data_IF_472530832033
#
_entry.id   IF_472530832033
#
_cell.length_a   1.000
_cell.length_b   1.000
_cell.length_c   1.000
_cell.angle_alpha   90.00
_cell.angle_beta   90.00
_cell.angle_gamma   90.00
#
_symmetry.space_group_name_H-M   'P 1'
#
loop_
_entity.id
_entity.type
_entity.pdbx_description
1 polymer ?
#
# COMPACT_ATOMS: atom_id res chain seq x y z
N UNK A 1 12.80 -13.60 30.69
CA UNK A 1 14.32 -12.31 30.97
C UNK A 1 13.32 -11.42 29.83
N UNK A 2 13.23 -10.12 30.69
CA UNK A 2 13.01 -9.13 30.03
C UNK A 2 13.86 -8.66 29.14
N UNK A 3 13.78 -7.84 28.36
CA UNK A 3 14.28 -6.62 27.45
C UNK A 3 13.16 -6.15 26.09
N UNK A 4 12.88 -4.97 26.54
CA UNK A 4 12.17 -4.02 26.07
C UNK A 4 12.79 -3.89 23.93
N UNK A 5 11.91 -3.47 23.34
CA UNK A 5 12.13 -2.85 21.82
C UNK A 5 11.01 -2.62 21.40
N UNK A 6 10.29 -1.39 21.95
CA UNK A 6 9.30 -0.96 21.15
C UNK A 6 9.63 0.79 20.94
N UNK A 7 9.76 0.77 19.70
CA UNK A 7 9.25 2.26 18.65
C UNK A 7 9.12 1.88 17.78
N UNK A 8 7.59 1.94 17.38
CA UNK A 8 7.35 2.67 15.69
C UNK A 8 5.60 2.71 16.07
N UNK A 9 5.33 3.45 15.14
CA UNK A 9 3.59 4.06 15.05
C UNK A 9 2.99 4.46 16.04
N UNK A 10 3.01 5.93 15.96
CA UNK A 10 1.77 6.80 16.30
C UNK A 10 1.86 8.27 15.23
N UNK A 11 3.08 8.21 14.36
CA UNK A 11 2.81 9.47 13.20
C UNK A 11 2.16 8.81 11.82
N UNK A 12 2.19 7.54 11.99
CA UNK A 12 2.37 7.09 10.62
C UNK A 12 0.91 6.70 10.33
N UNK A 13 -0.34 6.48 11.19
CA UNK A 13 -1.48 6.01 10.95
C UNK A 13 -2.43 7.33 10.81
N UNK A 14 -1.93 8.92 11.05
CA UNK A 14 -2.58 9.85 11.04
C UNK A 14 -2.07 10.23 9.02
N UNK A 15 -1.15 10.51 9.61
CA UNK A 15 -0.75 10.82 7.80
C UNK A 15 -0.86 9.98 6.81
N UNK A 16 -1.15 8.80 6.63
CA UNK A 16 -1.51 7.82 6.15
C UNK A 16 -3.19 7.79 5.47
N UNK A 17 -4.12 8.06 6.30
CA UNK A 17 -5.56 8.63 6.53
C UNK A 17 -5.75 9.67 5.89
N UNK A 18 -4.69 10.32 5.86
CA UNK A 18 -5.06 12.29 5.39
C UNK A 18 -4.33 11.51 3.98
N UNK A 19 -3.61 10.69 3.50
CA UNK A 19 -2.64 11.05 2.66
C UNK A 19 -3.60 9.87 1.37
N UNK A 20 -4.37 9.01 2.32
CA UNK A 20 -5.25 8.30 1.28
C UNK A 20 -7.03 9.15 1.08
N UNK A 21 -7.37 9.86 2.00
CA UNK A 21 -8.68 10.83 1.43
C UNK A 21 -7.95 11.43 0.39
N UNK A 22 -7.05 12.64 1.00
CA UNK A 22 -6.83 13.46 -0.57
C UNK A 22 -6.63 12.82 -2.12
N UNK A 23 -5.73 11.58 -1.88
CA UNK A 23 -5.06 10.55 -2.75
C UNK A 23 -6.93 10.17 -3.65
N UNK A 24 -7.37 9.72 -3.31
CA UNK A 24 -8.65 9.47 -4.25
C UNK A 24 -9.08 10.94 -4.64
N UNK A 25 -9.39 11.49 -3.92
CA UNK A 25 -10.53 12.94 -4.37
C UNK A 25 -9.23 14.02 -5.18
N UNK A 26 -8.15 13.86 -5.06
CA UNK A 26 -6.94 14.41 -6.12
C UNK A 26 -6.88 13.36 -7.54
N UNK A 27 -7.25 11.89 -7.42
CA UNK A 27 -7.31 10.96 -8.13
C UNK A 27 -7.98 11.66 -9.46
N UNK A 28 -9.82 11.55 -9.03
CA UNK A 28 -11.17 11.99 -9.87
C UNK A 28 -10.65 13.54 -10.24
N UNK A 29 -10.36 14.28 -9.33
CA UNK A 29 -9.94 15.59 -10.43
C UNK A 29 -8.51 15.80 -11.11
N UNK A 30 -7.50 15.27 -10.60
CA UNK A 30 -6.43 15.46 -11.60
C UNK A 30 -6.51 14.19 -13.07
N UNK A 31 -7.08 12.73 -12.83
CA UNK A 31 -7.26 11.97 -14.34
C UNK A 31 -8.19 13.28 -15.29
N UNK A 32 -9.01 13.79 -14.33
CA UNK A 32 -9.94 14.08 -15.60
C UNK A 32 -9.14 15.87 -15.89
N UNK A 33 -8.11 16.37 -15.02
CA UNK A 33 -7.61 17.27 -15.68
C UNK A 33 -6.61 17.06 -16.60
N UNK A 34 -5.58 15.84 -16.39
CA UNK A 34 -4.87 15.34 -17.31
C UNK A 34 -5.33 15.19 -18.27
N UNK A 35 -6.21 14.32 -18.60
CA UNK A 35 -7.11 13.78 -19.83
C UNK A 35 -7.32 15.03 -20.75
N UNK A 36 -7.42 15.80 -19.94
CA UNK A 36 -7.71 17.95 -20.69
C UNK A 36 -6.96 18.48 -21.19
N UNK A 37 -5.99 18.40 -20.34
CA UNK A 37 -4.60 19.03 -20.66
C UNK A 37 -3.59 18.18 -21.52
N UNK A 38 -3.41 16.69 -21.73
CA UNK A 38 -3.25 15.99 -22.83
C UNK A 38 -3.90 16.32 -23.87
N UNK A 39 -5.08 16.31 -23.98
CA UNK A 39 -5.75 16.54 -25.08
C UNK A 39 -5.67 17.78 -25.52
N UNK A 40 -5.67 19.30 -24.92
CA UNK A 40 -5.56 19.85 -25.16
C UNK A 40 -3.74 20.79 -25.27
N UNK A 41 -2.56 19.93 -24.62
CA UNK A 41 -1.19 20.26 -25.12
C UNK A 41 -1.48 19.78 -26.47
N UNK A 42 -1.74 18.28 -26.65
CA UNK A 42 -1.10 17.70 -28.10
C UNK A 42 -1.87 18.38 -28.86
N UNK A 43 -3.05 18.60 -29.14
CA UNK A 43 -4.11 19.63 -30.12
C UNK A 43 -3.09 20.88 -30.54
N UNK A 44 -2.26 21.27 -29.26
CA UNK A 44 -1.95 22.70 -29.73
C UNK A 44 -0.65 22.09 -30.02
N UNK A 45 0.60 21.48 -30.03
CA UNK A 45 1.79 21.16 -30.24
C UNK A 45 1.46 20.29 -31.55
N UNK A 46 0.55 19.25 -31.60
CA UNK A 46 0.00 18.82 -33.24
C UNK A 46 -0.26 20.70 -33.99
N UNK A 47 -1.06 20.76 -33.78
CA UNK A 47 -1.63 22.42 -34.88
C UNK A 47 -0.22 22.72 -35.03
N UNK A 48 0.50 23.40 -34.11
CA UNK A 48 2.20 24.17 -34.26
C UNK A 48 3.05 23.34 -35.01
N UNK A 49 2.88 22.03 -35.12
CA UNK A 49 4.12 20.95 -35.66
C UNK A 49 3.23 21.16 -37.20
N UNK A 50 2.34 21.20 -37.19
CA UNK A 50 1.49 20.93 -39.19
C UNK A 50 1.95 22.12 -39.33
N UNK A 51 1.79 23.61 -39.00
CA UNK A 51 1.84 25.11 -39.19
C UNK A 51 3.36 25.05 -39.69
N UNK A 52 4.30 24.46 -39.22
CA UNK A 52 5.64 24.59 -39.54
C UNK A 52 6.15 23.58 -40.27
N UNK A 53 5.26 22.42 -40.77
CA UNK A 53 5.33 21.45 -41.12
C UNK A 53 5.28 21.61 -42.83
N UNK A 54 3.85 22.50 -43.18
CA UNK A 54 3.40 22.69 -44.77
C UNK A 54 4.39 23.53 -45.24
N UNK A 55 5.04 24.25 -44.53
CA UNK A 55 6.55 24.85 -45.43
C UNK A 55 7.44 23.98 -46.03
N UNK A 56 7.34 22.74 -45.67
CA UNK A 56 8.45 21.97 -46.37
C UNK A 56 7.95 21.03 -46.46
N UNK A 57 7.64 20.90 -47.83
CA UNK A 57 7.58 19.45 -48.51
C UNK A 57 7.97 18.16 -47.93
N UNK A 58 7.81 17.73 -46.71
CA UNK A 58 8.41 16.07 -46.43
C UNK A 58 7.46 15.60 -45.60
N UNK A 59 6.70 14.65 -46.56
CA UNK A 59 5.44 13.48 -46.29
C UNK A 59 6.22 12.46 -45.69
N UNK A 60 6.37 13.05 -44.34
CA UNK A 60 7.42 11.60 -43.35
C UNK A 60 5.48 10.82 -43.19
N UNK A 61 5.36 9.66 -43.03
CA UNK A 61 4.02 8.66 -43.43
C UNK A 61 4.08 8.52 -41.70
N UNK A 62 2.63 9.62 -41.42
CA UNK A 62 2.02 9.43 -39.88
C UNK A 62 1.88 7.85 -39.48
N UNK A 63 1.81 7.08 -39.94
CA UNK A 63 1.58 5.52 -39.86
C UNK A 63 2.45 5.10 -39.41
N UNK A 64 3.87 5.08 -39.89
CA UNK A 64 4.80 4.96 -39.09
C UNK A 64 4.85 4.85 -37.38
N UNK A 65 4.82 6.08 -37.18
CA UNK A 65 5.02 6.57 -35.82
C UNK A 65 3.72 5.99 -34.82
N UNK A 66 2.74 5.55 -34.89
CA UNK A 66 1.44 5.14 -34.47
C UNK A 66 1.83 3.44 -34.54
N UNK A 67 2.36 2.97 -35.79
CA UNK A 67 2.84 1.58 -35.59
C UNK A 67 4.51 1.39 -34.43
N UNK A 68 4.98 2.35 -34.59
CA UNK A 68 6.11 2.30 -33.63
C UNK A 68 5.83 2.53 -32.15
N UNK A 69 5.38 3.23 -32.07
CA UNK A 69 4.07 3.69 -30.61
C UNK A 69 3.42 2.17 -30.22
N UNK A 70 3.12 1.32 -30.76
CA UNK A 70 2.22 0.38 -31.04
C UNK A 70 3.27 -0.36 -30.57
N UNK A 71 4.11 -0.71 -31.34
CA UNK A 71 5.54 -1.83 -31.45
C UNK A 71 6.29 -1.57 -29.90
N UNK A 72 6.68 -0.95 -29.67
CA UNK A 72 7.25 0.20 -28.29
C UNK A 72 6.53 -0.44 -27.08
N UNK A 73 4.75 -0.33 -26.90
CA UNK A 73 4.17 -0.60 -26.18
C UNK A 73 3.88 -1.76 -25.86
N UNK A 74 3.76 -2.54 -26.97
CA UNK A 74 3.50 -4.30 -26.88
C UNK A 74 4.70 -4.45 -26.54
N UNK A 75 6.53 -4.09 -26.49
CA UNK A 75 7.47 -4.94 -25.74
C UNK A 75 7.01 -4.24 -24.45
N UNK A 76 6.99 -2.99 -24.22
CA UNK A 76 7.36 -3.00 -22.59
C UNK A 76 6.00 -3.52 -21.93
N UNK A 77 4.73 -3.72 -22.51
CA UNK A 77 3.92 -4.73 -21.34
C UNK A 77 4.60 -6.11 -21.43
N UNK A 78 5.48 -6.52 -22.29
CA UNK A 78 5.82 -7.93 -21.96
C UNK A 78 7.49 -7.82 -20.99
N UNK A 79 7.68 -6.66 -20.35
CA UNK A 79 9.00 -6.57 -19.90
C UNK A 79 8.13 -6.67 -17.93
N UNK A 80 7.31 -6.56 -17.88
CA UNK A 80 6.54 -6.73 -16.18
C UNK A 80 6.62 -5.89 -15.91
N UNK A 81 7.76 -4.82 -15.76
CA UNK A 81 8.37 -3.36 -14.65
C UNK A 81 7.57 -2.37 -15.49
N UNK A 82 6.62 -2.34 -16.14
CA UNK A 82 4.92 -1.02 -16.37
C UNK A 82 3.93 -1.81 -15.86
N UNK A 83 3.98 -3.15 -15.11
CA UNK A 83 2.64 -3.72 -14.83
C UNK A 83 2.26 -2.73 -13.54
N UNK A 84 3.30 -1.78 -13.15
CA UNK A 84 3.11 -1.40 -11.84
C UNK A 84 2.32 -0.01 -12.27
N UNK A 85 1.07 0.53 -11.84
CA UNK A 85 0.89 1.64 -12.25
C UNK A 85 1.40 2.92 -11.81
N UNK A 86 2.05 2.05 -10.19
CA UNK A 86 3.52 3.42 -9.89
C UNK A 86 4.17 3.93 -10.82
N UNK A 87 4.97 2.78 -12.16
CA UNK A 87 5.69 3.24 -12.73
C UNK A 87 5.25 4.19 -13.94
N UNK A 88 4.23 4.10 -14.24
CA UNK A 88 3.28 5.01 -14.99
C UNK A 88 3.40 6.20 -14.23
N UNK A 89 3.17 6.32 -13.37
CA UNK A 89 2.67 7.49 -12.49
C UNK A 89 4.10 8.36 -12.23
N UNK A 90 5.21 7.62 -12.16
CA UNK A 90 6.25 8.15 -11.55
C UNK A 90 6.71 9.04 -13.12
N UNK A 91 6.74 8.53 -14.29
CA UNK A 91 7.10 8.89 -15.85
C UNK A 91 6.32 10.32 -16.32
N UNK A 92 5.35 9.79 -15.76
CA UNK A 92 4.11 11.01 -16.25
C UNK A 92 4.84 12.33 -15.00
N UNK A 93 4.83 12.06 -14.05
CA UNK A 93 4.81 13.06 -13.42
C UNK A 93 6.65 13.81 -13.34
N UNK A 94 7.25 12.86 -14.12
CA UNK A 94 8.44 13.40 -14.36
C UNK A 94 8.59 14.52 -15.60
N UNK A 95 7.60 13.62 -16.72
CA UNK A 95 7.21 14.95 -17.96
C UNK A 95 6.51 15.60 -17.62
N UNK A 96 5.70 15.76 -16.68
CA UNK A 96 4.99 17.25 -16.03
C UNK A 96 6.02 18.02 -15.76
N UNK A 97 7.08 17.59 -14.79
CA UNK A 97 7.74 18.61 -14.29
C UNK A 97 8.77 19.09 -14.77
N UNK A 98 9.27 18.58 -16.35
CA UNK A 98 10.29 19.20 -17.46
C UNK A 98 9.66 19.54 -18.23
N UNK A 99 7.82 19.70 -18.27
CA UNK A 99 7.32 20.70 -19.13
C UNK A 99 6.80 21.95 -18.88
N UNK A 100 6.53 21.79 -17.20
CA UNK A 100 6.13 23.29 -16.44
C UNK A 100 8.01 23.79 -16.06
N UNK A 101 8.57 22.78 -16.05
CA UNK A 101 10.17 23.94 -16.42
C UNK A 101 9.90 24.45 -17.87
N UNK A 102 9.58 23.55 -18.63
CA UNK A 102 10.33 24.51 -19.83
C UNK A 102 8.99 25.74 -20.11
N UNK A 103 8.11 25.32 -20.11
CA UNK A 103 6.73 26.52 -20.00
C UNK A 103 7.49 27.82 -19.00
N UNK A 104 7.92 27.38 -17.48
CA UNK A 104 8.59 28.33 -17.24
C UNK A 104 9.23 29.56 -17.81
N UNK A 105 10.35 28.54 -18.73
CA UNK A 105 11.27 29.41 -19.06
C UNK A 105 10.69 30.66 -20.04
N UNK A 106 9.92 29.79 -20.95
CA UNK A 106 9.45 30.34 -22.04
C UNK A 106 8.25 31.46 -21.96
N UNK A 107 8.02 31.49 -20.77
CA UNK A 107 7.17 32.45 -20.07
C UNK A 107 7.97 33.66 -19.37
N UNK A 108 8.94 33.54 -19.55
CA UNK A 108 9.98 34.63 -19.72
C UNK A 108 9.71 35.84 -20.88
N UNK A 109 9.20 37.37 -20.44
CA UNK A 109 9.56 38.24 -21.95
C UNK A 109 10.44 38.28 -22.27
N UNK A 110 10.50 37.55 -23.48
CA UNK A 110 11.84 37.94 -24.64
C UNK A 110 11.45 39.31 -24.92
N UNK A 111 11.68 40.48 -23.75
CA UNK A 111 11.62 41.98 -24.85
C UNK A 111 12.91 41.71 -25.71
N UNK A 112 12.00 42.14 -26.71
CA UNK A 112 13.17 42.68 -27.82
C UNK A 112 13.89 44.40 -27.47
N UNK A 113 15.45 44.26 -27.86
CA UNK A 113 15.90 45.51 -27.74
C UNK A 113 15.95 46.54 -26.34
N UNK A 114 16.61 45.97 -25.43
CA UNK A 114 17.65 46.49 -24.37
C UNK A 114 18.57 45.70 -23.44
N UNK A 115 19.86 45.32 -23.50
CA UNK A 115 19.88 44.34 -22.17
C UNK A 115 19.92 44.96 -20.90
N UNK A 116 18.90 44.46 -20.15
CA UNK A 116 18.35 44.33 -18.43
C UNK A 116 19.14 43.51 -18.28
N UNK A 117 19.84 43.21 -17.54
CA UNK A 117 20.54 41.61 -16.40
C UNK A 117 19.05 41.44 -15.87
N UNK A 118 18.69 40.40 -15.87
CA UNK A 118 17.31 39.83 -14.87
C UNK A 118 17.86 39.98 -13.40
N UNK A 119 16.60 41.07 -13.00
CA UNK A 119 16.92 40.92 -11.03
C UNK A 119 17.45 40.00 -10.37
N UNK A 120 18.62 39.95 -9.76
CA UNK A 120 19.43 38.57 -9.45
C UNK A 120 18.12 37.72 -8.38
N UNK A 121 17.22 38.53 -8.12
CA UNK A 121 16.03 37.27 -6.94
C UNK A 121 15.67 36.54 -8.14
N UNK A 122 15.16 37.08 -8.97
CA UNK A 122 14.25 35.98 -10.07
C UNK A 122 15.35 34.91 -10.81
N UNK A 123 16.70 34.84 -10.52
CA UNK A 123 17.55 33.81 -11.20
C UNK A 123 17.38 32.65 -10.14
N UNK A 124 17.87 33.60 -8.42
CA UNK A 124 17.87 32.73 -7.52
C UNK A 124 16.72 32.08 -7.55
N UNK A 125 15.11 32.64 -7.58
CA UNK A 125 14.30 31.61 -7.33
C UNK A 125 14.05 30.61 -8.39
N UNK A 126 14.38 30.70 -9.48
CA UNK A 126 14.97 29.88 -10.72
C UNK A 126 15.36 28.65 -9.89
N UNK A 127 16.80 29.19 -9.81
CA UNK A 127 17.48 28.22 -9.18
C UNK A 127 17.20 27.33 -7.75
N UNK A 128 16.28 28.15 -6.84
CA UNK A 128 15.65 27.07 -5.87
C UNK A 128 14.27 26.35 -6.37
N UNK A 129 13.60 26.69 -7.12
CA UNK A 129 12.49 25.77 -7.71
C UNK A 129 13.35 24.49 -8.22
N UNK A 130 14.59 24.81 -9.55
CA UNK A 130 14.83 23.66 -10.18
C UNK A 130 15.34 22.57 -9.13
N UNK A 131 16.26 23.37 -7.65
CA UNK A 131 16.92 22.39 -6.47
C UNK A 131 15.80 21.35 -6.09
N UNK A 132 14.38 22.31 -5.51
CA UNK A 132 13.85 21.60 -5.07
C UNK A 132 12.44 20.18 -6.04
N UNK A 133 12.91 20.52 -7.51
CA UNK A 133 12.51 19.81 -8.41
C UNK A 133 13.31 18.43 -8.52
N UNK A 134 14.60 18.92 -8.49
CA UNK A 134 15.53 17.37 -8.20
C UNK A 134 15.34 16.85 -6.77
N UNK A 135 15.22 17.54 -5.78
CA UNK A 135 15.20 16.77 -4.50
C UNK A 135 14.01 15.92 -4.60
N UNK A 136 12.98 16.27 -5.43
CA UNK A 136 11.58 15.45 -5.70
C UNK A 136 11.55 14.43 -6.78
N UNK A 137 12.13 14.80 -7.74
CA UNK A 137 13.05 13.55 -8.22
C UNK A 137 13.35 12.47 -7.92
N UNK A 138 14.67 12.82 -7.18
CA UNK A 138 15.49 12.21 -6.82
C UNK A 138 14.89 11.10 -5.41
N UNK A 139 13.73 11.45 -4.63
CA UNK A 139 12.61 11.19 -3.69
C UNK A 139 11.94 9.88 -4.65
N UNK A 140 11.32 10.56 -6.01
CA UNK A 140 10.72 9.53 -6.72
C UNK A 140 11.59 8.29 -7.03
N UNK A 141 12.33 8.56 -7.68
CA UNK A 141 13.20 7.62 -8.17
C UNK A 141 13.65 6.73 -7.29
N UNK A 142 14.34 6.73 -5.97
CA UNK A 142 13.79 6.26 -4.82
C UNK A 142 13.62 5.04 -4.29
N UNK A 143 12.02 5.44 -4.31
CA UNK A 143 10.97 5.01 -4.24
C UNK A 143 10.84 4.33 -5.03
N UNK A 144 10.94 4.35 -6.78
CA UNK A 144 10.64 3.58 -8.15
C UNK A 144 11.57 2.37 -8.02
N UNK A 145 12.82 2.86 -7.74
CA UNK A 145 13.99 1.78 -7.25
C UNK A 145 13.35 0.44 -6.32
N UNK A 146 12.78 1.39 -5.14
CA UNK A 146 12.53 0.46 -3.74
C UNK A 146 11.56 -0.66 -4.07
N UNK A 147 10.55 -0.26 -5.20
CA UNK A 147 9.46 -0.94 -5.26
C UNK A 147 10.40 -1.88 -6.82
N UNK A 148 11.09 -1.56 -7.41
CA UNK A 148 11.44 -2.84 -8.30
C UNK A 148 12.50 -3.52 -7.83
N UNK A 149 13.14 -3.37 -6.57
CA UNK A 149 14.19 -3.72 -5.66
C UNK A 149 13.92 -5.12 -5.11
N UNK A 150 12.18 -4.32 -4.07
CA UNK A 150 11.31 -5.13 -3.20
C UNK A 150 10.29 -4.79 -3.74
N UNK A 151 9.40 -5.62 -4.42
CA UNK A 151 8.69 -6.15 -4.81
C UNK A 151 7.74 -6.43 -3.75
N UNK A 152 6.31 -5.04 -3.56
CA UNK A 152 5.98 -5.33 -2.29
C UNK A 152 4.81 -6.56 -2.58
N UNK A 153 4.64 -7.38 -3.91
CA UNK A 153 4.25 -8.87 -3.50
C UNK A 153 5.49 -9.37 -4.07
N UNK A 154 6.30 -10.40 -3.54
CA UNK A 154 6.70 -11.43 -4.21
C UNK A 154 6.03 -12.86 -4.94
N UNK A 155 6.20 -13.50 -6.22
CA UNK A 155 5.94 -14.14 -6.43
C UNK A 155 5.37 -14.99 -4.62
N UNK A 156 3.98 -15.51 -4.15
CA UNK A 156 3.86 -16.40 -3.59
C UNK A 156 4.92 -17.62 -3.61
N UNK A 157 5.85 -17.79 -1.75
CA UNK A 157 6.08 -18.91 -1.50
C UNK A 157 5.52 -20.00 -2.24
N UNK A 158 6.14 -20.46 -3.47
CA UNK A 158 5.51 -21.83 -3.78
C UNK A 158 5.33 -22.89 -2.47
N UNK A 159 3.71 -23.33 -2.43
CA UNK A 159 3.62 -23.97 -1.33
C UNK A 159 4.22 -25.04 -1.06
N UNK A 160 5.59 -25.04 -0.24
CA UNK A 160 5.95 -25.68 0.31
C UNK A 160 5.29 -26.71 1.04
N UNK A 161 4.57 -28.10 0.55
CA UNK A 161 4.31 -28.55 0.84
C UNK A 161 4.60 -29.19 2.11
N UNK A 162 5.83 -29.15 2.62
CA UNK A 162 6.64 -29.33 3.61
C UNK A 162 6.59 -28.79 4.65
N UNK A 163 5.72 -26.97 4.83
CA UNK A 163 5.75 -26.46 5.81
C UNK A 163 5.05 -27.23 7.14
N UNK A 164 5.36 -27.94 7.57
CA UNK A 164 4.22 -29.00 8.57
C UNK A 164 4.96 -28.26 10.50
N UNK A 165 3.65 -28.22 10.97
CA UNK A 165 4.13 -27.57 12.32
C UNK A 165 4.72 -29.35 13.28
N UNK A 166 6.01 -29.13 13.75
CA UNK A 166 5.96 -30.17 14.23
C UNK A 166 5.66 -30.58 15.69
N UNK A 167 4.60 -31.55 16.11
CA UNK A 167 3.62 -32.21 16.66
C UNK A 167 4.48 -31.71 18.21
N UNK A 168 4.04 -31.00 19.05
CA UNK A 168 2.50 -30.95 19.61
C UNK A 168 2.39 -29.14 19.55
N UNK A 169 3.00 -28.58 19.15
CA UNK A 169 2.58 -27.27 19.35
C UNK A 169 1.55 -26.61 18.45
N UNK A 170 0.41 -25.79 19.04
CA UNK A 170 -0.69 -25.32 18.26
C UNK A 170 -0.35 -23.84 18.75
N UNK A 171 -1.59 -23.15 17.73
CA UNK A 171 -1.53 -22.20 17.02
C UNK A 171 -2.38 -21.26 17.49
N UNK A 172 -2.93 -20.25 18.08
CA UNK A 172 -4.02 -19.79 18.61
C UNK A 172 -4.47 -18.19 17.96
N UNK A 173 -4.84 -18.12 17.19
CA UNK A 173 -5.72 -17.00 16.36
C UNK A 173 -6.60 -16.33 17.00
N UNK A 174 -6.12 -15.09 17.58
CA UNK A 174 -6.70 -14.33 18.30
C UNK A 174 -6.99 -12.72 18.62
N UNK A 175 -8.65 -12.35 17.81
CA UNK A 175 -9.04 -11.11 17.94
C UNK A 175 -9.09 -10.93 19.18
N UNK A 176 -9.61 -9.62 19.22
CA UNK A 176 -9.57 -8.47 20.28
C UNK A 176 -10.52 -7.57 19.52
N UNK A 177 -11.64 -7.13 20.28
CA UNK A 177 -12.51 -6.40 19.49
C UNK A 177 -13.45 -6.19 20.75
N UNK A 178 -14.22 -4.85 20.57
CA UNK A 178 -14.90 -3.79 21.78
C UNK A 178 -16.38 -4.71 21.47
N UNK A 179 -16.62 -5.66 20.48
CA UNK A 179 -18.04 -6.67 20.68
C UNK A 179 -19.04 -5.44 19.86
N UNK A 180 -18.86 -4.32 18.82
CA UNK A 180 -19.65 -3.49 18.36
C UNK A 180 -20.33 -3.68 17.37
N UNK A 181 -19.62 -4.80 16.44
CA UNK A 181 -19.85 -5.72 15.14
C UNK A 181 -19.75 -7.16 14.88
N UNK A 182 -20.51 -7.98 15.16
CA UNK A 182 -20.96 -9.19 15.54
C UNK A 182 -20.93 -9.75 14.14
N UNK A 183 -21.62 -9.38 13.13
CA UNK A 183 -21.69 -9.84 12.20
C UNK A 183 -19.98 -9.83 11.27
N UNK A 184 -19.43 -8.53 11.32
CA UNK A 184 -17.93 -8.55 10.51
C UNK A 184 -16.96 -9.18 11.24
N UNK A 185 -17.27 -9.63 12.59
CA UNK A 185 -16.32 -10.63 13.40
C UNK A 185 -16.50 -12.39 12.67
N UNK A 186 -17.91 -12.59 12.80
CA UNK A 186 -18.53 -13.62 12.62
C UNK A 186 -18.00 -14.03 10.91
N UNK A 187 -18.25 -12.99 10.34
CA UNK A 187 -17.73 -13.63 8.98
C UNK A 187 -16.07 -13.42 8.32
N UNK A 188 -15.30 -12.87 9.48
CA UNK A 188 -14.04 -12.76 9.07
C UNK A 188 -13.56 -13.80 9.75
N UNK A 189 -13.97 -14.44 10.89
CA UNK A 189 -13.56 -15.65 11.93
C UNK A 189 -14.32 -17.23 10.62
N UNK A 190 -15.19 -17.29 9.85
CA UNK A 190 -15.46 -17.99 9.04
C UNK A 190 -14.57 -18.05 7.73
N UNK A 191 -14.40 -16.99 7.29
CA UNK A 191 -13.40 -16.70 5.99
C UNK A 191 -12.07 -17.34 6.44
N UNK A 192 -11.20 -16.80 7.67
CA UNK A 192 -9.93 -17.05 8.10
C UNK A 192 -10.06 -18.67 8.26
N UNK A 193 -10.89 -19.58 9.30
CA UNK A 193 -10.95 -20.86 9.65
C UNK A 193 -10.70 -21.31 8.01
N UNK A 194 -11.44 -21.00 7.04
CA UNK A 194 -10.94 -22.13 5.81
C UNK A 194 -9.61 -21.94 5.35
N UNK A 195 -9.16 -20.68 5.40
CA UNK A 195 -8.07 -20.01 4.91
C UNK A 195 -6.79 -20.92 6.05
N UNK A 196 -7.03 -20.89 7.26
CA UNK A 196 -5.97 -21.40 7.78
C UNK A 196 -6.32 -23.55 7.77
N UNK A 197 -7.37 -23.80 7.27
CA UNK A 197 -7.54 -25.57 7.33
C UNK A 197 -6.80 -25.87 5.80
N UNK A 198 -6.59 -25.06 5.06
CA UNK A 198 -5.93 -25.25 4.12
C UNK A 198 -4.46 -26.03 4.17
N UNK A 199 -3.84 -25.60 5.50
CA UNK A 199 -2.11 -25.42 6.06
C UNK A 199 -2.06 -26.52 7.54
N UNK A 200 -3.18 -26.08 7.79
CA UNK A 200 -3.30 -26.84 9.82
C UNK A 200 -4.71 -27.96 9.54
N UNK A 201 -3.95 -28.54 10.26
CA UNK A 201 -5.08 -29.90 10.91
C UNK A 201 -6.03 -29.42 12.02
N UNK A 202 -7.17 -30.18 12.44
CA UNK A 202 -7.70 -30.15 13.34
C UNK A 202 -6.97 -30.14 14.37
N UNK A 203 -7.11 -29.02 15.63
CA UNK A 203 -6.45 -29.21 16.74
C UNK A 203 -4.52 -28.61 16.50
N UNK A 204 -4.25 -28.15 15.32
CA UNK A 204 -3.27 -27.51 15.50
C UNK A 204 -3.29 -26.05 15.76
N UNK A 205 -4.37 -25.45 15.53
CA UNK A 205 -5.07 -24.12 15.58
C UNK A 205 -6.41 -23.99 16.49
N UNK A 206 -6.28 -23.02 17.30
CA UNK A 206 -7.82 -22.82 18.24
C UNK A 206 -8.24 -21.23 17.06
N UNK A 207 -8.98 -20.63 16.93
CA UNK A 207 -9.52 -19.20 16.88
C UNK A 207 -10.06 -18.54 18.12
N UNK A 208 -9.85 -18.05 18.67
CA UNK A 208 -10.14 -17.27 20.37
C UNK A 208 -10.54 -15.90 19.41
N UNK A 209 -11.71 -15.15 20.21
CA UNK A 209 -12.21 -14.21 20.24
C UNK A 209 -12.82 -13.12 21.56
N UNK A 210 -11.94 -12.58 22.06
CA UNK A 210 -11.54 -11.51 22.90
C UNK A 210 -12.72 -10.28 23.31
N UNK A 211 -13.79 -10.58 23.47
CA UNK A 211 -14.35 -9.25 23.53
C UNK A 211 -14.91 -8.59 25.09
N UNK A 212 -15.03 -7.36 24.62
CA UNK A 212 -15.79 -6.40 26.20
C UNK A 212 -17.56 -7.02 26.16
N UNK A 213 -17.87 -7.22 25.13
CA UNK A 213 -19.49 -7.59 24.93
C UNK A 213 -19.95 -8.95 24.92
N UNK A 214 -20.96 -9.98 24.94
CA UNK A 214 -21.42 -10.67 24.56
C UNK A 214 -21.77 -10.70 22.66
N UNK A 215 -21.34 -11.21 22.20
CA UNK A 215 -21.91 -11.54 20.56
C UNK A 215 -22.36 -13.21 19.85
N UNK A 216 -22.24 -13.68 21.37
CA UNK A 216 -23.05 -15.05 20.88
C UNK A 216 -22.52 -15.71 19.31
N UNK A 217 -21.00 -15.65 19.27
CA UNK A 217 -20.45 -16.57 17.60
C UNK A 217 -21.29 -17.20 17.57
N UNK A 218 -21.53 -18.74 18.38
CA UNK A 218 -21.68 -19.93 18.40
C UNK A 218 -22.57 -19.91 17.72
N UNK A 219 -23.55 -18.82 17.76
CA UNK A 219 -24.91 -19.15 17.03
C UNK A 219 -25.05 -18.61 15.46
N UNK A 220 -23.85 -17.74 15.57
CA UNK A 220 -23.44 -16.82 14.20
C UNK A 220 -22.40 -17.90 12.67
N UNK A 221 -21.76 -18.74 13.53
CA UNK A 221 -20.79 -19.15 12.68
C UNK A 221 -20.40 -20.77 13.01
N UNK A 222 -20.67 -21.69 11.81
CA UNK A 222 -20.56 -23.10 11.89
C UNK A 222 -19.43 -23.32 12.09
N UNK A 223 -18.70 -22.86 12.55
CA UNK A 223 -16.85 -23.24 12.69
C UNK A 223 -16.46 -22.98 14.09
N UNK A 224 -15.39 -23.88 14.74
CA UNK A 224 -15.03 -24.00 16.29
C UNK A 224 -14.24 -22.36 16.29
N UNK A 225 -15.07 -21.70 17.49
CA UNK A 225 -14.52 -20.43 18.09
C UNK A 225 -15.36 -20.36 19.22
N UNK A 226 -13.72 -20.06 20.01
CA UNK A 226 -13.71 -19.50 21.88
C UNK A 226 -14.31 -17.91 21.66
N UNK A 227 -15.24 -17.61 22.09
CA UNK A 227 -15.50 -16.78 22.83
C UNK A 227 -15.04 -16.50 24.30
N UNK A 228 -14.53 -14.96 24.36
CA UNK A 228 -14.13 -15.14 25.98
C UNK A 228 -14.55 -13.86 25.93
N UNK A 229 -15.01 -13.09 27.04
CA UNK A 229 -16.06 -12.26 27.68
C UNK A 229 -15.22 -11.71 28.84
N UNK A 230 -14.77 -10.63 28.12
CA UNK A 230 -13.92 -9.75 29.81
C UNK A 230 -14.77 -9.19 30.52
N UNK A 231 -14.99 -9.75 31.97
CA UNK A 231 -15.47 -9.27 32.62
C UNK A 231 -15.89 -7.52 33.23
N UNK A 232 -16.88 -6.88 33.59
CA UNK A 232 -17.14 -5.38 33.60
C UNK A 232 -15.66 -5.44 34.97
N UNK A 233 -15.78 -5.88 35.77
CA UNK A 233 -15.14 -5.63 37.19
C UNK A 233 -13.60 -6.35 36.97
N UNK A 234 -13.16 -6.71 35.67
CA UNK A 234 -11.87 -7.12 35.45
C UNK A 234 -10.73 -5.67 35.64
N UNK A 235 -10.49 -6.01 36.46
CA UNK A 235 -9.03 -4.51 36.39
C UNK A 235 -7.47 -5.43 36.17
N UNK A 236 -6.82 -4.69 35.27
CA UNK A 236 -5.35 -5.34 35.05
C UNK A 236 -4.42 -4.80 35.80
N UNK A 237 -3.44 -5.72 36.48
CA UNK A 237 -2.45 -5.54 37.51
C UNK A 237 -1.96 -4.30 37.84
N UNK A 238 -1.56 -3.51 36.29
CA UNK A 238 -0.85 -2.11 35.95
C UNK A 238 -1.64 -0.95 35.45
N UNK A 239 -3.20 -1.43 35.95
CA UNK A 239 -3.79 -0.33 35.42
C UNK A 239 -4.19 -0.66 33.80
N UNK A 240 -3.82 -1.19 32.84
CA UNK A 240 -3.84 -1.06 31.28
C UNK A 240 -5.31 -0.98 31.25
N UNK A 241 -6.02 0.00 29.87
CA UNK A 241 -7.61 0.02 29.54
C UNK A 241 -7.37 -0.81 28.34
N UNK A 242 -8.57 -0.48 27.50
CA UNK A 242 -9.66 -1.03 26.22
C UNK A 242 -8.96 -2.24 26.05
N UNK A 243 -8.26 -2.55 24.76
CA UNK A 243 -7.69 -3.22 23.85
C UNK A 243 -6.11 -3.81 24.92
N UNK A 244 -5.90 -2.95 25.76
CA UNK A 244 -4.60 -3.88 26.61
C UNK A 244 -5.33 -4.77 27.66
N UNK A 245 -6.33 -3.88 28.08
CA UNK A 245 -7.15 -4.66 29.53
C UNK A 245 -7.63 -6.55 28.79
N UNK A 246 -7.99 -6.15 27.10
CA UNK A 246 -9.11 -7.73 27.27
C UNK A 246 -7.47 -8.70 26.69
N UNK A 247 -6.62 -8.21 26.25
CA UNK A 247 -5.26 -9.20 26.06
C UNK A 247 -4.92 -9.37 27.07
N UNK A 248 -4.37 -8.62 28.34
CA UNK A 248 -4.22 -9.48 29.30
C UNK A 248 -5.24 -10.42 29.95
N UNK A 249 -6.39 -10.01 30.02
CA UNK A 249 -7.26 -10.86 30.61
C UNK A 249 -7.21 -11.90 29.45
N UNK A 250 -7.18 -11.96 28.99
CA UNK A 250 -6.88 -13.11 27.68
C UNK A 250 -5.53 -13.95 28.08
N UNK A 251 -4.79 -13.27 28.26
CA UNK A 251 -3.57 -14.10 28.85
C UNK A 251 -3.45 -14.85 30.07
N UNK A 252 -4.36 -14.39 31.01
CA UNK A 252 -4.82 -14.93 32.50
C UNK A 252 -6.06 -15.80 31.96
N UNK A 253 -6.36 -16.23 30.83
CA UNK A 253 -7.52 -17.18 30.88
C UNK A 253 -6.93 -17.69 29.44
N UNK A 254 -6.41 -17.91 28.80
CA UNK A 254 -6.06 -18.83 27.70
C UNK A 254 -5.68 -19.59 28.23
N UNK A 255 -6.41 -20.71 27.31
CA UNK A 255 -5.72 -22.29 27.32
C UNK A 255 -4.64 -22.40 26.51
N UNK A 256 -3.77 -20.97 26.33
CA UNK A 256 -2.63 -21.94 25.03
C UNK A 256 -1.45 -21.61 26.53
N UNK A 257 -0.45 -22.84 25.75
CA UNK A 257 1.11 -23.33 26.95
C UNK A 257 2.10 -22.48 26.87
N UNK A 258 3.18 -22.45 27.23
CA UNK A 258 4.40 -21.96 27.36
C UNK A 258 5.14 -22.16 25.59
N UNK A 259 4.79 -23.39 24.79
CA UNK A 259 4.49 -24.40 24.14
C UNK A 259 4.08 -23.97 22.81
N UNK A 260 2.72 -23.04 22.83
CA UNK A 260 2.23 -22.60 21.55
C UNK A 260 2.22 -21.21 21.63
N UNK A 261 1.55 -21.03 20.29
CA UNK A 261 2.11 -19.67 19.02
C UNK A 261 0.94 -19.03 19.48
N UNK A 262 0.75 -17.58 20.01
CA UNK A 262 -0.52 -16.88 19.46
C UNK A 262 -0.46 -15.77 18.73
N UNK A 263 -1.21 -15.66 17.61
CA UNK A 263 -1.11 -14.40 16.81
C UNK A 263 -2.13 -13.71 17.18
N UNK A 264 -1.81 -12.76 17.45
CA UNK A 264 -2.67 -11.66 17.82
C UNK A 264 -3.46 -10.66 16.47
N UNK A 265 -4.42 -10.15 16.16
CA UNK A 265 -5.34 -10.05 15.09
C UNK A 265 -6.12 -8.94 15.23
N UNK A 266 -6.05 -7.85 14.79
CA UNK A 266 -7.23 -6.84 14.75
C UNK A 266 -8.69 -7.53 14.27
N UNK A 267 -9.44 -6.65 14.42
CA UNK A 267 -11.15 -7.31 14.67
C UNK A 267 -11.11 -7.23 12.74
N UNK A 268 -10.37 -5.95 12.00
CA UNK A 268 -10.65 -5.53 10.22
C UNK A 268 -9.58 -6.41 10.00
N UNK A 269 -8.39 -7.42 10.28
CA UNK A 269 -7.98 -8.23 9.67
C UNK A 269 -8.25 -9.36 9.32
N UNK A 270 -8.04 -9.39 7.89
CA UNK A 270 -8.20 -10.77 6.73
C UNK A 270 -6.34 -10.94 6.26
N UNK A 271 -6.58 -12.62 6.40
CA UNK A 271 -5.34 -13.09 5.43
C UNK A 271 -5.57 -14.25 4.74
N UNK A 272 -4.30 -14.79 4.21
CA UNK A 272 -4.81 -15.44 3.31
C UNK A 272 -4.13 -17.26 3.48
N UNK A 273 -3.76 -18.05 2.84
CA UNK A 273 -3.34 -19.54 2.50
C UNK A 273 -1.70 -19.18 3.05
N UNK A 274 -1.31 -18.27 1.85
CA UNK A 274 0.39 -17.91 2.11
C UNK A 274 0.64 -17.89 3.51
N UNK A 275 -0.21 -16.48 3.97
CA UNK A 275 -0.22 -15.97 5.05
C UNK A 275 0.09 -16.88 6.34
N UNK A 276 -0.87 -18.12 6.55
CA UNK A 276 -0.55 -19.16 7.58
C UNK A 276 0.30 -19.85 7.24
N UNK A 277 0.98 -20.38 6.06
CA UNK A 277 2.02 -20.95 5.36
C UNK A 277 3.41 -20.21 6.18
N UNK A 278 3.30 -18.80 6.01
CA UNK A 278 4.54 -18.20 6.29
C UNK A 278 4.68 -17.84 7.91
N UNK A 279 3.27 -18.10 8.82
CA UNK A 279 3.24 -18.01 10.16
C UNK A 279 4.13 -19.49 10.52
N UNK A 280 3.66 -20.82 10.16
CA UNK A 280 3.46 -22.02 10.05
C UNK A 280 5.64 -22.56 10.07
N UNK A 281 5.50 -21.63 8.90
CA UNK A 281 7.02 -21.93 8.64
C UNK A 281 7.87 -21.15 9.44
N UNK A 282 7.54 -20.31 10.06
CA UNK A 282 8.13 -19.39 10.71
C UNK A 282 8.41 -20.34 12.23
N UNK A 283 7.49 -20.70 12.99
CA UNK A 283 7.38 -21.45 13.98
C UNK A 283 8.27 -23.00 13.65
N UNK A 284 8.10 -23.45 12.49
CA UNK A 284 8.87 -24.52 12.16
C UNK A 284 10.37 -24.63 12.72
N UNK A 285 11.10 -23.37 12.44
CA UNK A 285 12.62 -23.02 12.64
C UNK A 285 13.17 -22.74 13.66
N UNK A 286 12.14 -22.04 14.51
CA UNK A 286 12.49 -21.50 16.31
C UNK A 286 12.18 -22.96 17.09
#
# INVERSE_FOLDING_TARGET
RMLWRTRYTLCDHVLGIAICSSSILLEKTLTSTLYFSITLGASFSIHHLFERQARRRIIFPLLTVREHIATWWGRVESFGILRSRNVIFYVSFVCYMVLAYRVSIYSLPTGSGNQRSLPLPLISLEILMFLSYIILAAMLLINLVGHVVFPPFSDSPQHSSDAQIKSPVCVFFRYVTKGMNSSLIAKNVTLIYHEIRKVLDHGQFFIEVITDKEMRLCDLVDVEVCERIVPASYQCPNGAKFKARALQYAVEESFATDQDWIVHLDEETLFDCETVTAIVLHISQE
#
